data_IF_239158231100
#
_entry.id   IF_239158231100
#
_cell.length_a   1.000
_cell.length_b   1.000
_cell.length_c   1.000
_cell.angle_alpha   90.00
_cell.angle_beta   90.00
_cell.angle_gamma   90.00
#
_symmetry.space_group_name_H-M   'P 1'
#
loop_
_entity.id
_entity.type
_entity.pdbx_description
1 polymer ?
#
# COMPACT_ATOMS: atom_id res chain seq x y z
N UNK A 1 -3.06 48.32 2.97
CA UNK A 1 -2.15 48.00 3.72
C UNK A 1 -1.95 46.58 3.47
N UNK A 2 -0.69 46.91 2.59
CA UNK A 2 -0.05 45.74 1.57
C UNK A 2 0.15 44.20 2.33
N UNK A 3 -0.61 43.06 1.85
CA UNK A 3 -0.47 41.74 2.94
C UNK A 3 0.68 41.38 2.38
N UNK A 4 1.53 41.23 3.52
CA UNK A 4 2.91 40.53 3.50
C UNK A 4 2.74 39.12 3.71
N UNK A 5 2.84 38.52 2.78
CA UNK A 5 2.35 36.79 2.97
C UNK A 5 3.91 36.24 3.42
N UNK A 6 4.20 35.67 4.64
CA UNK A 6 4.49 34.86 5.49
C UNK A 6 5.22 33.78 4.87
N UNK A 7 6.74 33.51 4.70
CA UNK A 7 7.19 32.93 4.28
C UNK A 7 7.17 31.57 4.84
N UNK A 8 7.09 30.10 4.71
CA UNK A 8 6.68 29.14 5.63
C UNK A 8 8.00 28.71 5.27
N UNK A 9 8.78 28.58 4.80
CA UNK A 9 10.64 28.10 4.64
C UNK A 9 11.58 28.70 4.14
N UNK A 10 12.85 28.18 4.67
CA UNK A 10 14.25 28.71 3.98
C UNK A 10 15.14 27.95 3.01
N UNK A 11 15.83 28.39 2.27
CA UNK A 11 16.93 27.89 1.91
C UNK A 11 17.94 28.28 2.41
N UNK A 12 19.03 27.61 3.09
CA UNK A 12 19.96 28.72 3.81
C UNK A 12 21.27 27.79 3.08
N UNK A 13 22.27 28.46 2.99
CA UNK A 13 23.47 28.29 2.26
C UNK A 13 24.46 27.23 3.30
N UNK A 14 24.62 25.87 3.30
CA UNK A 14 24.72 24.99 4.48
C UNK A 14 26.16 25.53 5.37
N UNK A 15 27.28 26.18 4.43
CA UNK A 15 28.45 26.56 4.79
C UNK A 15 28.53 27.94 5.54
N UNK A 16 27.56 28.52 5.16
CA UNK A 16 27.80 30.41 6.07
C UNK A 16 26.44 30.37 6.34
N UNK A 17 25.73 29.88 5.94
CA UNK A 17 23.94 30.25 6.85
C UNK A 17 23.37 31.12 6.86
N UNK A 18 23.76 31.78 5.38
CA UNK A 18 23.13 32.69 4.57
C UNK A 18 21.90 32.26 4.08
N UNK A 19 21.00 33.10 4.32
CA UNK A 19 19.40 32.55 3.41
C UNK A 19 19.66 32.63 1.98
N UNK A 20 19.73 32.19 1.49
CA UNK A 20 19.54 32.63 -0.40
C UNK A 20 18.13 32.60 -0.81
N UNK A 21 16.84 31.88 0.09
CA UNK A 21 15.74 32.29 -0.48
C UNK A 21 14.55 32.00 0.19
N UNK A 22 13.66 32.30 0.37
CA UNK A 22 12.12 32.21 1.18
C UNK A 22 11.58 31.44 0.08
N UNK A 23 10.88 30.73 0.46
CA UNK A 23 9.56 30.20 0.21
C UNK A 23 8.35 29.85 0.62
N UNK A 24 7.64 30.26 -0.35
CA UNK A 24 6.30 30.74 0.14
C UNK A 24 5.11 29.41 -0.06
N UNK A 25 3.89 29.79 0.65
CA UNK A 25 2.82 28.91 0.03
C UNK A 25 2.19 28.15 -0.89
N UNK A 26 2.67 27.19 -1.54
CA UNK A 26 2.70 27.08 -3.16
C UNK A 26 4.22 26.31 -3.67
N UNK A 27 4.94 26.69 -3.46
CA UNK A 27 6.50 26.24 -3.80
C UNK A 27 6.61 25.16 -3.46
N UNK A 28 8.07 24.93 -4.44
CA UNK A 28 8.57 22.98 -4.21
C UNK A 28 10.02 23.53 -4.75
N UNK A 29 10.53 22.85 -3.93
CA UNK A 29 12.15 22.79 -4.40
C UNK A 29 11.74 21.46 -5.43
N UNK A 30 12.42 21.34 -6.79
CA UNK A 30 12.31 20.71 -8.04
C UNK A 30 14.39 20.17 -8.04
N UNK A 31 14.45 18.89 -8.42
CA UNK A 31 15.82 19.03 -9.01
C UNK A 31 15.93 18.98 -10.15
N UNK A 32 17.07 19.43 -10.34
CA UNK A 32 17.06 19.90 -11.75
C UNK A 32 17.79 18.49 -12.80
N UNK A 33 17.20 17.36 -12.62
CA UNK A 33 17.20 15.87 -12.87
C UNK A 33 15.66 16.05 -12.95
N UNK A 34 14.94 16.24 -12.35
CA UNK A 34 13.68 15.68 -12.09
C UNK A 34 12.52 17.03 -13.54
N UNK A 35 13.38 18.31 -13.83
CA UNK A 35 12.80 19.48 -14.69
C UNK A 35 13.33 18.61 -15.79
N UNK A 36 14.75 18.23 -16.01
CA UNK A 36 15.35 17.68 -17.61
C UNK A 36 14.26 16.62 -17.89
N UNK A 37 14.32 15.60 -16.97
CA UNK A 37 13.43 14.08 -17.18
C UNK A 37 12.27 14.56 -17.84
N UNK A 38 11.03 15.68 -17.28
CA UNK A 38 9.84 16.31 -17.65
C UNK A 38 9.84 16.90 -18.84
N UNK A 39 10.94 18.07 -19.27
CA UNK A 39 10.94 18.50 -19.87
C UNK A 39 11.42 17.53 -21.49
N UNK A 40 11.97 16.46 -21.30
CA UNK A 40 12.76 15.67 -22.36
C UNK A 40 11.38 14.59 -22.44
N UNK A 41 10.68 14.03 -22.00
CA UNK A 41 9.39 13.52 -21.65
C UNK A 41 8.36 13.50 -21.85
N UNK A 42 7.69 15.29 -21.61
CA UNK A 42 7.09 15.48 -21.14
C UNK A 42 5.90 15.47 -22.35
N UNK A 43 6.03 15.52 -23.54
CA UNK A 43 5.30 14.90 -24.79
C UNK A 43 4.58 13.47 -24.80
N UNK A 44 6.07 12.18 -24.45
CA UNK A 44 5.52 11.41 -24.50
C UNK A 44 4.28 10.80 -23.40
N UNK A 45 4.72 11.19 -22.24
CA UNK A 45 3.80 10.98 -20.82
C UNK A 45 2.52 11.79 -20.93
N UNK A 46 2.01 12.75 -21.71
CA UNK A 46 0.77 12.95 -22.19
C UNK A 46 0.34 12.56 -23.24
N UNK A 47 1.24 11.83 -24.83
CA UNK A 47 0.31 11.31 -25.95
C UNK A 47 -0.30 9.64 -25.31
N UNK A 48 0.84 8.99 -24.23
CA UNK A 48 0.64 8.03 -23.83
C UNK A 48 -0.69 7.87 -22.69
N UNK A 49 -1.36 8.86 -22.45
CA UNK A 49 -2.63 9.13 -21.29
C UNK A 49 -4.02 8.72 -22.58
N UNK A 50 -4.24 7.98 -23.03
CA UNK A 50 -5.17 7.81 -24.27
C UNK A 50 -6.34 7.56 -23.32
N UNK A 51 -7.06 7.38 -22.30
CA UNK A 51 -7.65 7.34 -21.39
C UNK A 51 -7.63 7.48 -20.06
N UNK A 52 -8.16 8.31 -19.06
CA UNK A 52 -8.49 8.18 -18.22
C UNK A 52 -9.28 6.94 -17.18
N UNK A 53 -8.15 6.11 -16.91
CA UNK A 53 -8.80 4.63 -16.20
C UNK A 53 -9.58 4.89 -15.01
N UNK A 54 -10.36 5.94 -14.41
CA UNK A 54 -11.66 6.37 -13.48
C UNK A 54 -11.07 5.50 -12.01
N UNK A 55 -10.04 4.90 -11.83
CA UNK A 55 -9.56 4.22 -10.23
C UNK A 55 -8.43 5.04 -9.75
N UNK A 56 -8.16 6.56 -10.20
CA UNK A 56 -6.86 6.88 -9.68
C UNK A 56 -6.51 7.29 -8.02
N UNK A 57 -7.61 6.78 -7.70
CA UNK A 57 -7.42 7.33 -6.50
C UNK A 57 -7.25 5.45 -5.47
N UNK A 58 -7.61 4.55 -5.68
CA UNK A 58 -7.89 3.03 -5.23
C UNK A 58 -7.24 2.10 -6.04
N UNK A 59 -6.72 2.09 -6.54
CA UNK A 59 -5.78 1.04 -6.86
C UNK A 59 -4.89 -0.17 -5.73
N UNK A 60 -4.98 -1.22 -5.99
CA UNK A 60 -3.85 -2.24 -5.72
C UNK A 60 -3.10 -2.76 -6.52
N UNK A 61 -1.79 -3.19 -6.86
CA UNK A 61 -1.06 -3.91 -7.29
C UNK A 61 -0.94 -5.05 -6.48
N UNK A 62 -1.15 -6.39 -7.36
CA UNK A 62 -0.44 -7.51 -7.58
C UNK A 62 1.14 -7.50 -7.79
N UNK A 63 1.91 -8.17 -6.90
CA UNK A 63 3.15 -9.12 -8.22
C UNK A 63 2.62 -9.84 -9.05
N UNK A 64 3.39 -10.09 -10.33
CA UNK A 64 2.76 -11.10 -10.91
C UNK A 64 3.74 -12.62 -10.52
N UNK A 65 4.16 -12.77 -9.79
CA UNK A 65 5.36 -13.32 -9.42
C UNK A 65 4.01 -14.25 -7.79
N UNK A 66 4.17 -13.53 -7.34
CA UNK A 66 3.26 -13.16 -6.15
C UNK A 66 1.41 -13.83 -6.55
N UNK A 67 0.92 -13.47 -7.89
CA UNK A 67 -0.41 -13.67 -8.43
C UNK A 67 -0.45 -15.25 -9.04
N UNK A 68 1.14 -15.61 -9.36
CA UNK A 68 1.35 -17.17 -9.91
C UNK A 68 0.98 -17.88 -8.68
N UNK A 69 2.05 -18.42 -7.69
CA UNK A 69 2.24 -19.00 -6.42
C UNK A 69 0.75 -18.85 -6.10
N UNK A 70 -0.49 -17.50 -5.89
CA UNK A 70 -1.61 -17.47 -5.31
C UNK A 70 -2.46 -18.47 -5.85
N UNK A 71 -2.34 -18.27 -7.35
CA UNK A 71 -3.35 -18.99 -8.08
C UNK A 71 -2.65 -20.49 -7.64
N UNK A 72 -1.62 -20.62 -7.55
CA UNK A 72 -0.68 -22.35 -7.05
C UNK A 72 -1.27 -22.66 -5.60
N UNK A 73 -1.88 -21.93 -4.55
CA UNK A 73 -2.13 -22.74 -3.41
C UNK A 73 -3.34 -23.24 -2.97
N UNK A 74 -3.79 -23.99 -4.06
CA UNK A 74 -5.19 -24.37 -4.02
C UNK A 74 -6.18 -24.06 -2.72
N UNK A 75 -6.58 -22.30 -3.38
CA UNK A 75 -7.53 -22.02 -1.87
C UNK A 75 -8.58 -22.73 -2.38
N UNK A 76 -9.61 -22.60 -1.92
CA UNK A 76 -11.09 -22.92 -2.06
C UNK A 76 -11.75 -21.86 -2.45
N UNK A 77 -12.94 -21.60 -3.50
CA UNK A 77 -13.37 -20.46 -3.90
C UNK A 77 -13.91 -19.27 -2.60
N UNK A 78 -14.41 -19.60 -1.65
CA UNK A 78 -14.56 -19.07 -0.50
C UNK A 78 -13.40 -18.16 0.47
N UNK A 79 -12.27 -18.94 0.55
CA UNK A 79 -10.50 -18.35 0.30
C UNK A 79 -10.44 -17.59 -0.54
N UNK A 80 -10.76 -17.67 -1.79
CA UNK A 80 -10.59 -16.72 -2.68
C UNK A 80 -11.48 -15.69 -2.47
N UNK A 81 -12.78 -15.55 -2.53
CA UNK A 81 -13.53 -14.45 -2.17
C UNK A 81 -12.78 -13.49 -0.92
N UNK A 82 -12.93 -14.05 0.16
CA UNK A 82 -12.20 -13.47 1.40
C UNK A 82 -10.75 -12.79 1.09
N UNK A 83 -9.78 -13.26 0.39
CA UNK A 83 -8.91 -12.78 0.05
C UNK A 83 -9.17 -11.41 -0.99
N UNK A 84 -9.53 -11.52 -2.00
CA UNK A 84 -9.84 -10.60 -3.08
C UNK A 84 -10.34 -9.33 -2.04
N UNK A 85 -11.42 -9.32 -1.22
CA UNK A 85 -12.06 -8.16 -0.54
C UNK A 85 -10.67 -7.86 1.10
N UNK A 86 -10.35 -8.40 1.54
CA UNK A 86 -9.07 -8.20 2.08
C UNK A 86 -8.03 -7.32 1.15
N UNK A 87 -7.91 -7.94 0.15
CA UNK A 87 -6.63 -7.33 -0.71
C UNK A 87 -7.32 -5.32 -1.13
N UNK A 88 -9.07 -5.28 -1.56
CA UNK A 88 -9.61 -4.31 -1.85
C UNK A 88 -9.68 -3.81 -0.18
N UNK A 89 -9.40 -3.97 0.39
CA UNK A 89 -9.08 -2.70 1.82
C UNK A 89 -7.95 -2.85 2.93
N UNK A 90 -6.91 -3.67 2.04
CA UNK A 90 -5.59 -3.11 2.49
C UNK A 90 -4.95 -1.71 2.83
N UNK A 91 -4.29 -1.42 3.05
CA UNK A 91 -3.59 0.06 3.69
C UNK A 91 -2.63 0.03 2.80
N UNK A 92 -1.91 0.88 1.92
CA UNK A 92 -0.90 0.71 1.34
C UNK A 92 0.45 0.96 2.05
N UNK A 93 0.84 1.70 3.25
CA UNK A 93 1.77 2.13 3.51
C UNK A 93 2.03 0.83 4.82
N UNK A 94 0.65 0.35 5.58
CA UNK A 94 0.78 0.00 6.70
C UNK A 94 0.66 -1.55 6.95
N UNK A 95 0.17 -1.86 5.46
CA UNK A 95 -0.28 -3.33 5.33
C UNK A 95 -1.52 -3.77 5.95
N UNK A 96 -2.38 -2.83 6.58
CA UNK A 96 -3.51 -3.19 7.48
C UNK A 96 -4.73 -3.63 6.47
N UNK A 97 -5.44 -4.61 6.97
CA UNK A 97 -6.82 -4.69 6.85
C UNK A 97 -7.53 -4.07 7.12
N UNK A 98 -8.60 -2.86 6.51
CA UNK A 98 -9.14 -2.08 7.34
C UNK A 98 -10.19 -1.30 6.17
N UNK A 99 -11.01 -0.66 7.10
CA UNK A 99 -12.01 -0.03 5.96
C UNK A 99 -10.97 1.78 5.82
N UNK A 100 -11.65 2.20 4.90
CA UNK A 100 -11.28 4.10 4.94
C UNK A 100 -10.77 4.49 5.53
N UNK A 101 -11.67 4.29 7.08
CA UNK A 101 -11.83 5.25 8.45
C UNK A 101 -10.73 4.38 9.20
N UNK A 102 -9.72 3.80 8.69
CA UNK A 102 -8.96 2.98 9.52
C UNK A 102 -9.70 1.79 10.86
N UNK A 103 -11.07 1.55 10.62
CA UNK A 103 -11.46 0.58 11.57
C UNK A 103 -10.81 -0.43 10.86
N UNK A 104 -10.33 -1.58 11.39
CA UNK A 104 -10.35 -3.06 11.14
C UNK A 104 -11.42 -3.87 10.44
N UNK A 105 -11.11 -4.32 9.64
CA UNK A 105 -12.47 -5.33 9.22
C UNK A 105 -12.24 -6.12 10.65
N UNK A 106 -13.18 -6.75 10.81
CA UNK A 106 -13.97 -8.43 11.73
C UNK A 106 -14.63 -9.34 10.98
N UNK A 107 -14.19 -10.61 11.33
CA UNK A 107 -14.48 -11.55 10.80
C UNK A 107 -16.19 -11.51 10.59
N UNK A 108 -17.08 -10.96 11.67
CA UNK A 108 -18.46 -11.13 11.40
C UNK A 108 -18.98 -10.17 10.07
N UNK A 109 -18.37 -8.98 9.99
CA UNK A 109 -18.71 -8.44 9.00
C UNK A 109 -18.18 -8.92 7.17
N UNK A 110 -17.30 -9.83 7.52
CA UNK A 110 -16.34 -10.27 6.02
C UNK A 110 -18.12 -11.64 5.99
N UNK A 111 -17.89 -12.22 6.89
CA UNK A 111 -19.34 -13.32 6.72
C UNK A 111 -20.80 -12.64 6.19
N UNK A 112 -21.09 -11.78 6.65
CA UNK A 112 -22.57 -10.99 6.07
C UNK A 112 -21.81 -10.76 4.99
N UNK A 113 -20.77 -10.27 4.70
CA UNK A 113 -20.89 -9.25 2.90
C UNK A 113 -20.53 -9.98 2.41
N UNK A 114 -19.98 -11.15 2.31
CA UNK A 114 -19.76 -12.31 1.41
C UNK A 114 -21.10 -13.42 1.26
N UNK A 115 -21.92 -13.53 2.36
CA UNK A 115 -22.63 -14.75 2.55
C UNK A 115 -22.35 -15.62 3.09
N UNK A 116 -21.44 -16.03 3.97
CA UNK A 116 -20.46 -17.17 4.37
C UNK A 116 -21.18 -17.52 5.64
N UNK A 117 -20.97 -18.87 6.35
CA UNK A 117 -21.33 -19.14 7.38
C UNK A 117 -19.82 -18.72 8.18
N UNK A 118 -19.89 -18.30 9.56
CA UNK A 118 -19.13 -18.00 10.56
C UNK A 118 -18.02 -18.78 10.64
N UNK A 119 -18.07 -20.00 10.18
CA UNK A 119 -17.38 -21.37 10.30
C UNK A 119 -16.56 -21.49 9.28
N UNK A 120 -17.65 -20.91 7.82
CA UNK A 120 -16.75 -20.97 6.56
C UNK A 120 -15.48 -19.66 6.74
N UNK A 121 -15.93 -18.96 7.48
CA UNK A 121 -15.02 -17.34 7.52
C UNK A 121 -13.76 -17.99 8.37
N UNK A 122 -13.94 -18.48 9.32
CA UNK A 122 -13.16 -18.47 10.29
C UNK A 122 -12.06 -19.36 10.18
N UNK A 123 -11.85 -20.60 9.23
CA UNK A 123 -11.26 -21.63 8.70
C UNK A 123 -10.90 -21.24 7.84
N UNK A 124 -11.44 -20.25 6.36
CA UNK A 124 -10.36 -19.54 5.24
C UNK A 124 -9.73 -18.66 6.11
N UNK A 125 -9.86 -17.53 6.94
CA UNK A 125 -9.58 -16.38 7.69
C UNK A 125 -8.21 -17.36 8.24
N UNK A 126 -8.06 -18.73 9.23
CA UNK A 126 -7.06 -19.20 9.75
C UNK A 126 -6.06 -20.43 8.37
N UNK A 127 -6.69 -20.53 7.33
CA UNK A 127 -6.03 -20.81 6.26
C UNK A 127 -5.04 -20.02 5.79
N UNK A 128 -5.35 -18.40 5.45
CA UNK A 128 -4.83 -17.40 5.16
C UNK A 128 -3.41 -17.20 6.47
N UNK A 129 -3.94 -17.13 6.71
CA UNK A 129 -2.92 -17.19 8.44
C UNK A 129 -1.90 -18.10 8.37
N UNK A 130 -2.19 -19.21 8.14
CA UNK A 130 -1.26 -20.61 8.01
C UNK A 130 -0.33 -20.92 7.17
N UNK A 131 -1.26 -20.05 5.92
CA UNK A 131 -0.53 -19.77 4.21
C UNK A 131 0.59 -18.90 4.60
N UNK A 132 0.55 -18.17 5.00
CA UNK A 132 1.39 -16.58 5.50
C UNK A 132 0.78 -15.85 4.62
N UNK A 133 -0.37 -15.44 4.14
CA UNK A 133 -1.18 -14.84 3.52
C UNK A 133 -1.02 -13.42 4.03
N UNK A 134 -1.65 -13.67 5.00
CA UNK A 134 -1.81 -12.26 6.27
C UNK A 134 -1.51 -13.07 7.22
N UNK A 135 -1.32 -11.62 8.32
CA UNK A 135 -0.95 -12.20 9.68
C UNK A 135 -1.95 -11.18 10.57
N UNK A 136 -2.23 -12.02 11.98
CA UNK A 136 -3.39 -11.52 12.79
C UNK A 136 -2.43 -11.15 14.03
N UNK A 137 -2.92 -9.81 14.45
CA UNK A 137 -2.19 -9.81 15.73
C UNK A 137 -3.31 -8.88 16.60
N UNK A 138 -3.56 -9.52 17.82
CA UNK A 138 -4.03 -9.21 19.03
C UNK A 138 -3.67 -8.05 20.00
N UNK A 139 -4.59 -6.86 20.07
CA UNK A 139 -4.28 -5.89 21.09
C UNK A 139 -5.52 -5.80 22.19
N UNK A 140 -5.31 -5.66 23.17
CA UNK A 140 -6.72 -5.15 23.81
C UNK A 140 -7.85 -5.66 23.22
N UNK A 141 -7.92 -7.26 23.06
CA UNK A 141 -8.95 -7.71 22.67
C UNK A 141 -9.63 -7.17 21.17
N UNK A 142 -8.80 -6.86 20.41
CA UNK A 142 -9.08 -5.85 19.23
C UNK A 142 -8.08 -6.81 17.99
N UNK A 143 -9.05 -7.56 17.12
CA UNK A 143 -7.77 -8.70 16.12
C UNK A 143 -8.25 -7.16 14.68
N UNK A 144 -6.18 -7.21 14.91
CA UNK A 144 -5.93 -6.50 13.20
C UNK A 144 -5.64 -7.85 12.33
N UNK A 145 -5.67 -7.45 10.97
CA UNK A 145 -5.01 -8.46 10.13
C UNK A 145 -4.30 -7.25 9.37
N UNK A 146 -2.84 -8.40 9.01
CA UNK A 146 -2.11 -7.37 8.26
C UNK A 146 -2.33 -8.14 6.81
N UNK A 147 -1.70 -7.88 5.56
CA UNK A 147 -1.90 -8.33 4.32
C UNK A 147 0.07 -8.52 4.40
N UNK A 148 0.05 -9.36 3.46
CA UNK A 148 1.64 -10.22 3.60
C UNK A 148 2.10 -8.56 2.08
N UNK A 149 2.85 -8.13 2.36
CA UNK A 149 3.86 -7.45 1.28
C UNK A 149 4.84 -7.96 0.21
N UNK A 150 4.99 -8.84 0.28
CA UNK A 150 5.97 -9.68 -0.45
C UNK A 150 4.23 -10.52 -1.17
N UNK A 151 3.28 -10.09 -1.37
CA UNK A 151 2.59 -10.75 -2.31
C UNK A 151 1.56 -9.61 -2.85
N UNK A 152 1.41 -8.31 -2.32
CA UNK A 152 1.05 -6.97 -2.67
C UNK A 152 1.60 -5.85 -2.70
N UNK A 153 2.46 -5.86 -3.77
CA UNK A 153 3.48 -5.08 -3.77
C UNK A 153 3.21 -3.86 -4.19
N UNK A 154 3.89 -2.36 -3.25
CA UNK A 154 3.62 -1.22 -3.54
C UNK A 154 5.00 -0.26 -3.30
N UNK A 155 6.17 -0.77 -4.09
CA UNK A 155 7.24 0.44 -3.96
C UNK A 155 8.25 -0.60 -3.30
N UNK A 156 9.49 0.64 -3.14
CA UNK A 156 10.80 -0.40 -2.71
C UNK A 156 11.40 -0.52 -1.17
N UNK A 157 10.01 -0.32 -0.55
CA UNK A 157 10.41 -0.06 0.82
C UNK A 157 9.12 -0.53 1.57
N UNK A 158 9.01 -1.51 2.36
CA UNK A 158 8.32 -1.78 3.79
C UNK A 158 8.14 -1.37 5.23
N UNK A 159 7.55 -1.13 5.99
CA UNK A 159 7.99 -0.68 7.17
C UNK A 159 8.66 -1.65 7.82
N UNK A 160 9.54 -1.36 8.88
CA UNK A 160 10.22 -2.52 9.74
C UNK A 160 9.43 -3.69 10.48
N UNK A 161 8.33 -3.11 11.19
CA UNK A 161 7.13 -4.01 11.78
C UNK A 161 6.55 -5.40 10.85
N UNK A 162 5.79 -5.04 9.66
CA UNK A 162 5.64 -5.31 8.47
C UNK A 162 6.62 -6.47 8.04
N UNK A 163 7.88 -5.75 7.39
CA UNK A 163 9.07 -6.86 7.07
C UNK A 163 9.08 -7.88 8.36
N UNK A 164 9.36 -7.48 9.72
CA UNK A 164 9.52 -8.91 10.50
C UNK A 164 8.79 -9.09 11.14
N UNK A 165 7.15 -8.98 10.78
CA UNK A 165 6.02 -9.68 10.51
C UNK A 165 5.93 -10.78 8.91
N UNK A 166 6.79 -10.58 8.49
CA UNK A 166 6.50 -11.82 6.99
C UNK A 166 8.14 -11.93 7.00
N UNK A 167 8.98 -11.58 6.86
CA UNK A 167 10.35 -11.75 6.46
C UNK A 167 10.83 -13.30 6.12
N UNK A 168 9.93 -14.21 7.41
CA UNK A 168 10.40 -15.69 7.55
C UNK A 168 9.08 -16.75 6.80
N UNK A 169 7.69 -15.81 6.18
CA UNK A 169 7.02 -16.43 4.99
C UNK A 169 7.43 -16.80 3.95
N UNK A 170 7.39 -18.25 3.12
CA UNK A 170 7.54 -18.12 2.10
C UNK A 170 7.56 -17.76 0.68
N UNK A 171 6.76 -16.09 1.01
CA UNK A 171 6.38 -15.78 0.06
C UNK A 171 7.74 -14.52 0.23
N UNK A 172 8.08 -14.19 1.15
CA UNK A 172 9.62 -13.53 1.48
C UNK A 172 10.88 -14.51 0.38
N UNK A 173 10.54 -15.71 0.29
CA UNK A 173 11.49 -16.08 -0.44
C UNK A 173 11.56 -15.99 -2.15
N UNK A 174 12.24 -15.21 -2.68
CA UNK A 174 12.12 -14.92 -4.01
C UNK A 174 12.69 -16.39 -4.77
N UNK A 175 12.45 -16.60 -5.75
CA UNK A 175 13.08 -17.80 -6.41
C UNK A 175 14.02 -16.63 -7.46
N UNK A 176 15.56 -16.89 -7.14
CA UNK A 176 16.33 -16.80 -7.74
C UNK A 176 16.42 -18.04 -9.04
N UNK A 177 16.26 -17.64 -9.60
CA UNK A 177 16.32 -18.13 -11.67
C UNK A 177 16.27 -17.55 -12.47
#
# INVERSE_FOLDING_TARGET
MENTQQPISYIVHAETGEIEKELFEGDRIIRKKQISFSKQHGADLEEDKIYNFGQDKKFSMLSEFASKQLANEKLTASEYRILLLMISNTHYKSGLIAFGNNQPINKEWISINLGLTQKTTDNSIKTLIDRGIIAQNITNHKTKYFFNPYIQYRGRWINKTLYEMFKNTRWAKYDNK
#
